data_IF_628920710620
#
_entry.id   IF_628920710620
#
_cell.length_a   1.000
_cell.length_b   1.000
_cell.length_c   1.000
_cell.angle_alpha   90.00
_cell.angle_beta   90.00
_cell.angle_gamma   90.00
#
_symmetry.space_group_name_H-M   'P 1'
#
loop_
_entity.id
_entity.type
_entity.pdbx_description
1 polymer ?
#
# COMPACT_ATOMS: atom_id res chain seq x y z
N UNK A 1 -11.00 -21.66 25.54
CA UNK A 1 -11.28 -20.11 25.67
C UNK A 1 -11.80 -20.08 23.74
N UNK A 2 -13.07 -19.06 24.18
CA UNK A 2 -13.40 -18.49 22.67
C UNK A 2 -12.51 -18.37 22.10
N UNK A 3 -13.10 -18.14 20.58
CA UNK A 3 -11.92 -17.75 19.85
C UNK A 3 -12.07 -16.11 19.68
N UNK A 4 -13.05 -15.84 19.58
CA UNK A 4 -13.86 -14.17 19.43
C UNK A 4 -14.98 -14.20 19.23
N UNK A 5 -15.68 -13.38 20.20
CA UNK A 5 -16.85 -12.78 19.98
C UNK A 5 -17.78 -12.41 18.83
N UNK A 6 -18.97 -13.09 18.03
CA UNK A 6 -18.97 -12.60 16.82
C UNK A 6 -20.46 -12.03 17.50
N UNK A 7 -20.94 -10.62 16.73
CA UNK A 7 -23.02 -10.37 16.57
C UNK A 7 -23.27 -10.98 15.00
N UNK A 8 -24.44 -11.90 15.43
CA UNK A 8 -24.87 -12.17 13.88
C UNK A 8 -26.38 -11.31 13.77
N UNK A 9 -26.34 -11.06 12.79
CA UNK A 9 -27.81 -9.43 12.53
C UNK A 9 -28.26 -10.26 11.52
N UNK A 10 -29.87 -11.06 11.98
CA UNK A 10 -30.54 -11.23 10.57
C UNK A 10 -31.77 -11.37 11.48
N UNK A 11 -32.87 -10.92 10.50
CA UNK A 11 -34.41 -10.75 10.80
C UNK A 11 -35.42 -12.01 10.56
N UNK A 12 -34.34 -12.96 9.91
CA UNK A 12 -35.08 -14.70 9.81
C UNK A 12 -34.32 -15.45 10.91
N UNK A 13 -35.21 -15.64 11.78
CA UNK A 13 -34.74 -17.08 12.91
C UNK A 13 -33.74 -18.12 12.58
N UNK A 14 -34.22 -18.79 11.51
CA UNK A 14 -33.55 -20.20 10.57
C UNK A 14 -32.65 -19.49 10.34
N UNK A 15 -32.15 -18.44 10.19
CA UNK A 15 -30.85 -18.13 9.75
C UNK A 15 -29.92 -17.84 10.73
N UNK A 16 -29.82 -16.97 11.80
CA UNK A 16 -29.73 -16.68 13.28
C UNK A 16 -28.96 -18.48 13.35
N UNK A 17 -30.28 -19.05 13.67
CA UNK A 17 -30.07 -20.30 14.18
C UNK A 17 -29.00 -21.47 13.64
N UNK A 18 -28.97 -21.05 12.25
CA UNK A 18 -28.01 -22.02 11.28
C UNK A 18 -26.60 -21.55 11.89
N UNK A 19 -26.28 -20.29 11.24
CA UNK A 19 -24.83 -19.57 11.81
C UNK A 19 -24.67 -19.51 13.01
N UNK A 20 -25.31 -19.02 14.13
CA UNK A 20 -24.95 -19.62 15.50
C UNK A 20 -24.29 -21.03 15.96
N UNK A 21 -25.22 -22.21 15.39
CA UNK A 21 -24.71 -23.01 15.51
C UNK A 21 -23.25 -23.58 15.07
N UNK A 22 -22.93 -23.30 13.69
CA UNK A 22 -21.96 -23.44 13.46
C UNK A 22 -20.85 -22.29 14.13
N UNK A 23 -20.92 -21.17 14.36
CA UNK A 23 -20.35 -20.56 15.15
C UNK A 23 -19.75 -20.56 16.31
N UNK A 24 -21.00 -21.24 16.74
CA UNK A 24 -20.02 -22.54 18.55
C UNK A 24 -19.74 -23.82 18.11
N UNK A 25 -19.77 -24.35 16.88
CA UNK A 25 -19.14 -25.75 16.54
C UNK A 25 -17.57 -25.33 16.27
N UNK A 26 -17.41 -23.99 15.75
CA UNK A 26 -15.88 -23.89 15.43
C UNK A 26 -15.62 -23.11 16.64
N UNK A 27 -15.98 -23.16 18.06
CA UNK A 27 -15.70 -22.47 19.45
C UNK A 27 -15.92 -20.74 19.13
N UNK A 28 -16.57 -20.24 18.53
CA UNK A 28 -16.62 -18.48 18.16
C UNK A 28 -17.79 -18.54 19.81
N UNK A 29 -17.73 -17.49 20.32
CA UNK A 29 -18.59 -16.58 21.12
C UNK A 29 -19.36 -16.02 20.07
N UNK A 30 -20.84 -15.78 20.35
CA UNK A 30 -22.03 -15.62 19.39
C UNK A 30 -23.14 -14.76 19.96
N UNK A 31 -23.32 -13.86 19.55
CA UNK A 31 -24.60 -12.91 19.98
C UNK A 31 -25.34 -12.52 18.97
N UNK A 32 -26.96 -12.68 19.03
CA UNK A 32 -28.14 -12.19 18.18
C UNK A 32 -28.64 -10.93 18.21
N UNK A 33 -28.78 -10.64 17.50
CA UNK A 33 -29.70 -9.24 16.44
C UNK A 33 -30.64 -9.49 16.28
N UNK A 34 -31.72 -9.15 16.14
CA UNK A 34 -33.35 -9.36 14.98
C UNK A 34 -33.41 -7.92 14.21
N UNK A 35 -32.60 -6.64 14.70
CA UNK A 35 -33.05 -5.32 13.51
C UNK A 35 -31.56 -4.73 14.14
N UNK A 36 -31.62 -3.65 13.20
CA UNK A 36 -30.64 -3.09 12.75
C UNK A 36 -29.84 -2.28 13.95
N UNK A 37 -31.49 -1.32 15.35
CA UNK A 37 -31.77 -1.07 16.10
C UNK A 37 -30.72 -1.78 17.58
N UNK A 38 -31.16 -2.75 17.18
CA UNK A 38 -30.48 -3.99 18.36
C UNK A 38 -29.40 -4.44 18.30
N UNK A 39 -29.06 -4.09 16.88
CA UNK A 39 -27.64 -4.29 16.54
C UNK A 39 -26.69 -3.24 17.18
N UNK A 40 -26.86 -2.21 16.78
CA UNK A 40 -26.07 -1.00 17.06
C UNK A 40 -26.23 -1.10 18.65
N UNK A 41 -26.90 -1.24 19.81
CA UNK A 41 -26.91 -1.37 20.74
C UNK A 41 -26.20 -2.66 21.80
N UNK A 42 -26.14 -3.51 21.10
CA UNK A 42 -25.83 -4.71 21.24
C UNK A 42 -24.18 -4.35 21.38
N UNK A 43 -23.84 -4.14 19.38
CA UNK A 43 -22.23 -3.46 19.34
C UNK A 43 -21.54 -2.97 20.38
N UNK A 44 -22.26 -1.71 21.22
CA UNK A 44 -21.60 -0.66 22.05
C UNK A 44 -21.36 -1.70 23.21
N UNK A 45 -22.30 -2.35 23.73
CA UNK A 45 -22.93 -2.92 25.18
C UNK A 45 -21.82 -3.99 25.23
N UNK A 46 -21.82 -4.64 24.18
CA UNK A 46 -21.09 -6.02 24.26
C UNK A 46 -19.98 -6.08 23.77
N UNK A 47 -19.15 -5.08 22.96
CA UNK A 47 -18.21 -5.05 22.26
C UNK A 47 -17.45 -6.57 21.32
N UNK A 48 -18.19 -6.66 20.26
CA UNK A 48 -17.91 -7.83 19.46
C UNK A 48 -16.66 -7.81 18.74
N UNK A 49 -16.30 -8.21 18.19
CA UNK A 49 -14.97 -8.84 17.49
C UNK A 49 -15.31 -8.48 16.18
N UNK A 50 -16.19 -9.04 15.89
CA UNK A 50 -16.83 -8.91 14.49
C UNK A 50 -18.42 -8.92 14.43
N UNK A 51 -18.65 -8.43 13.34
CA UNK A 51 -20.43 -8.35 13.02
C UNK A 51 -20.55 -8.69 11.71
N UNK A 52 -21.53 -9.87 11.27
CA UNK A 52 -22.11 -10.78 10.24
C UNK A 52 -23.51 -9.91 10.17
N UNK A 53 -24.09 -9.13 9.65
CA UNK A 53 -24.96 -8.60 9.19
C UNK A 53 -25.59 -8.43 7.66
N UNK A 54 -26.56 -8.99 7.71
CA UNK A 54 -27.86 -8.36 6.87
C UNK A 54 -27.84 -7.31 6.04
N UNK A 55 -28.13 -7.37 5.20
CA UNK A 55 -28.51 -5.66 4.43
C UNK A 55 -30.40 -5.67 4.84
N UNK A 56 -30.88 -6.84 4.27
CA UNK A 56 -32.61 -6.46 4.37
C UNK A 56 -33.03 -6.98 5.08
N UNK A 57 -33.07 -6.09 6.55
CA UNK A 57 -33.83 -5.89 7.46
C UNK A 57 -34.96 -5.01 7.51
N UNK A 58 -35.81 -5.35 8.20
CA UNK A 58 -37.25 -4.26 8.56
C UNK A 58 -36.47 -2.94 9.33
N UNK A 59 -37.09 -1.97 9.47
CA UNK A 59 -37.18 -0.58 10.03
C UNK A 59 -35.80 0.11 9.72
N UNK A 60 -34.57 -0.80 9.81
CA UNK A 60 -33.32 -0.25 9.99
C UNK A 60 -32.35 -1.56 8.81
N UNK A 61 -31.80 -1.02 7.79
CA UNK A 61 -31.31 -1.67 6.68
C UNK A 61 -29.96 -1.97 6.81
N UNK A 62 -29.24 -3.23 6.75
CA UNK A 62 -27.67 -3.33 6.93
C UNK A 62 -27.10 -2.46 6.65
N UNK A 63 -27.15 -1.33 5.15
CA UNK A 63 -26.40 -0.46 4.93
C UNK A 63 -26.42 1.05 5.96
N UNK A 64 -27.65 1.02 6.66
CA UNK A 64 -28.06 1.95 7.62
C UNK A 64 -26.92 1.72 9.21
N UNK A 65 -27.24 0.82 9.48
CA UNK A 65 -26.08 0.06 10.18
C UNK A 65 -24.80 0.26 10.49
N UNK A 66 -24.31 -0.14 9.15
CA UNK A 66 -23.16 0.02 8.82
C UNK A 66 -22.44 1.71 8.95
N UNK A 67 -23.12 2.35 8.32
CA UNK A 67 -22.76 3.83 8.48
C UNK A 67 -22.95 4.54 9.86
N UNK A 68 -23.76 3.96 10.55
CA UNK A 68 -23.40 4.68 12.15
C UNK A 68 -22.26 3.69 12.65
N UNK A 69 -21.90 2.66 12.81
CA UNK A 69 -21.01 1.92 13.13
C UNK A 69 -19.73 2.53 12.23
N UNK A 70 -19.57 2.55 11.13
CA UNK A 70 -18.20 3.57 10.68
C UNK A 70 -18.02 5.27 11.86
N UNK A 71 -19.02 6.24 11.58
CA UNK A 71 -18.97 7.14 12.93
C UNK A 71 -18.36 6.64 14.65
N UNK A 72 -18.49 5.64 14.81
CA UNK A 72 -18.03 6.19 16.32
C UNK A 72 -17.22 4.39 16.40
N UNK A 73 -17.09 3.59 15.26
CA UNK A 73 -15.73 2.57 15.20
C UNK A 73 -15.57 2.11 13.54
N UNK A 74 -14.22 2.98 13.32
CA UNK A 74 -14.34 2.73 11.89
C UNK A 74 -13.48 1.89 11.84
N UNK A 75 -12.76 0.59 12.95
CA UNK A 75 -12.29 -0.06 12.78
C UNK A 75 -12.85 -1.77 12.98
N UNK A 76 -14.46 -1.50 12.85
CA UNK A 76 -14.89 -2.71 12.88
C UNK A 76 -15.07 -3.89 11.99
N UNK A 77 -14.96 -5.17 12.25
CA UNK A 77 -14.76 -5.94 11.47
C UNK A 77 -16.22 -6.46 11.00
N UNK A 78 -16.80 -5.47 10.11
CA UNK A 78 -18.00 -6.16 9.04
C UNK A 78 -17.98 -6.79 8.31
N UNK A 79 -18.69 -7.78 8.30
CA UNK A 79 -19.04 -9.05 7.09
C UNK A 79 -20.38 -9.20 6.59
N UNK A 80 -20.30 -8.22 5.60
CA UNK A 80 -22.15 -8.38 4.99
C UNK A 80 -22.31 -9.53 4.52
N UNK A 81 -23.94 -9.51 4.50
CA UNK A 81 -24.72 -10.86 3.87
C UNK A 81 -25.86 -10.43 3.29
N UNK A 82 -26.48 -10.93 2.31
CA UNK A 82 -27.56 -10.84 0.95
C UNK A 82 -27.83 -11.78 0.96
N UNK A 83 -29.34 -11.89 0.91
CA UNK A 83 -29.65 -12.64 -0.29
C UNK A 83 -30.59 -12.20 -1.85
N UNK A 84 -30.35 -11.08 -2.14
CA UNK A 84 -30.81 -10.16 -3.43
C UNK A 84 -29.56 -9.10 -3.43
N UNK A 85 -28.53 -9.43 -3.43
CA UNK A 85 -27.05 -8.88 -3.72
C UNK A 85 -26.71 -9.04 -5.11
N UNK A 86 -26.95 -7.12 -5.58
CA UNK A 86 -26.64 -6.97 -6.67
C UNK A 86 -25.36 -6.99 -6.88
N UNK A 87 -24.51 -6.64 -7.61
CA UNK A 87 -22.78 -6.25 -7.72
C UNK A 87 -22.91 -4.97 -6.84
N UNK A 88 -23.47 -4.02 -7.18
CA UNK A 88 -24.13 -2.43 -6.83
C UNK A 88 -23.91 -2.66 -5.22
N UNK A 89 -24.91 -3.52 -4.28
CA UNK A 89 -24.79 -3.31 -3.45
C UNK A 89 -24.39 -3.83 -2.40
N UNK A 90 -23.39 -4.96 -2.91
CA UNK A 90 -21.76 -5.55 -2.25
C UNK A 90 -20.63 -4.02 -2.41
N UNK A 91 -20.58 -3.36 -3.65
CA UNK A 91 -20.07 -2.35 -3.41
C UNK A 91 -20.31 -1.34 -2.91
N UNK A 92 -21.66 -1.31 -2.76
CA UNK A 92 -22.20 0.24 -1.72
C UNK A 92 -21.59 -0.22 -0.13
N UNK A 93 -22.20 -1.45 0.34
CA UNK A 93 -21.38 -1.90 1.40
C UNK A 93 -20.16 -1.78 1.82
N UNK A 94 -19.14 -2.24 1.00
CA UNK A 94 -17.63 -2.02 1.18
C UNK A 94 -17.12 -1.11 0.92
N UNK A 95 -17.90 -0.13 0.17
CA UNK A 95 -17.33 1.45 0.28
C UNK A 95 -17.77 2.44 1.68
N UNK A 96 -18.67 1.80 2.20
CA UNK A 96 -19.28 1.97 3.71
C UNK A 96 -18.37 1.65 4.78
N UNK A 97 -17.11 0.52 4.58
CA UNK A 97 -16.18 -0.04 5.13
C UNK A 97 -16.59 -1.48 5.94
N UNK A 98 -17.42 -1.86 4.94
CA UNK A 98 -17.41 -3.47 5.07
C UNK A 98 -16.53 -3.87 4.90
N UNK A 99 -15.40 -5.27 6.04
CA UNK A 99 -14.73 -6.00 4.92
C UNK A 99 -14.82 -6.28 4.28
N UNK A 100 -16.11 -7.53 3.55
CA UNK A 100 -16.27 -8.30 2.46
C UNK A 100 -17.80 -8.23 2.56
N UNK A 101 -18.42 -9.17 1.63
CA UNK A 101 -19.67 -9.29 1.45
C UNK A 101 -20.19 -10.82 0.86
N UNK A 102 -20.97 -11.73 1.33
CA UNK A 102 -21.25 -12.99 1.21
C UNK A 102 -22.65 -13.15 0.46
N UNK A 103 -22.86 -13.83 -0.55
CA UNK A 103 -24.49 -13.80 -1.07
C UNK A 103 -24.49 -15.26 -0.38
N UNK A 104 -26.17 -14.99 0.16
CA UNK A 104 -27.32 -16.05 0.11
C UNK A 104 -27.39 -16.98 -0.99
N UNK A 105 -27.36 -18.33 -1.19
CA UNK A 105 -27.35 -19.21 0.23
C UNK A 105 -25.68 -19.35 0.41
N UNK A 106 -25.66 -19.15 1.98
CA UNK A 106 -24.14 -18.82 2.60
C UNK A 106 -23.63 -20.29 2.36
N UNK A 107 -22.49 -20.13 1.93
CA UNK A 107 -21.48 -21.49 1.70
C UNK A 107 -20.54 -21.20 3.04
N UNK A 108 -20.88 -21.78 4.03
CA UNK A 108 -19.83 -22.36 5.46
C UNK A 108 -18.34 -22.28 5.53
N UNK A 109 -17.88 -22.87 4.16
CA UNK A 109 -16.57 -22.64 4.45
C UNK A 109 -16.08 -21.10 3.70
N UNK A 110 -16.68 -20.74 3.12
CA UNK A 110 -16.62 -18.82 2.46
C UNK A 110 -16.75 -18.32 3.84
N UNK A 111 -17.73 -18.67 4.42
CA UNK A 111 -18.23 -17.59 5.85
C UNK A 111 -17.45 -17.51 7.03
N UNK A 112 -16.47 -18.76 7.46
CA UNK A 112 -15.67 -18.80 8.19
C UNK A 112 -14.06 -18.50 7.88
N UNK A 113 -13.97 -18.86 6.32
CA UNK A 113 -12.55 -18.39 6.08
C UNK A 113 -12.56 -16.35 5.58
N UNK A 114 -13.72 -15.68 5.47
CA UNK A 114 -13.80 -14.88 5.07
C UNK A 114 -14.06 -14.07 6.81
N UNK A 115 -14.82 -14.60 8.02
CA UNK A 115 -14.94 -14.25 9.31
C UNK A 115 -13.51 -14.21 9.93
N UNK A 116 -12.73 -15.13 9.73
CA UNK A 116 -10.92 -15.13 9.85
C UNK A 116 -10.51 -13.94 9.62
N UNK A 117 -10.78 -14.02 8.44
CA UNK A 117 -10.13 -13.10 8.17
C UNK A 117 -10.43 -11.43 8.14
N UNK A 118 -11.11 -11.25 8.26
CA UNK A 118 -12.02 -9.73 8.83
C UNK A 118 -11.46 -9.59 10.28
N UNK A 119 -11.64 -11.16 11.23
CA UNK A 119 -11.06 -10.69 12.64
C UNK A 119 -9.81 -10.45 12.83
N UNK A 120 -8.98 -11.50 11.56
CA UNK A 120 -7.81 -11.26 12.05
C UNK A 120 -7.01 -9.86 11.19
N UNK A 121 -7.69 -8.96 10.48
CA UNK A 121 -7.47 -7.72 9.52
C UNK A 121 -7.63 -6.88 11.11
N UNK A 122 -8.89 -7.02 11.93
CA UNK A 122 -9.03 -6.10 12.86
C UNK A 122 -7.82 -6.04 13.67
N UNK A 123 -7.84 -7.44 14.15
CA UNK A 123 -6.45 -7.16 15.32
C UNK A 123 -5.43 -6.86 14.73
N UNK A 124 -5.05 -6.61 13.75
CA UNK A 124 -3.84 -6.17 12.83
C UNK A 124 -3.69 -4.70 12.59
N UNK A 125 -4.87 -4.02 12.95
CA UNK A 125 -5.23 -2.24 12.55
C UNK A 125 -4.79 -2.27 13.82
N UNK A 126 -5.85 -2.75 15.10
CA UNK A 126 -5.82 -2.37 16.48
C UNK A 126 -4.38 -2.12 17.25
N UNK A 127 -3.37 -3.94 16.76
CA UNK A 127 -2.09 -4.07 17.28
C UNK A 127 -1.24 -2.46 16.79
N UNK A 128 -1.37 -2.26 15.48
CA UNK A 128 -0.53 -1.18 14.64
C UNK A 128 -1.00 -0.10 15.55
N UNK A 129 -2.55 0.51 15.61
CA UNK A 129 -2.66 1.44 16.19
C UNK A 129 -1.90 1.38 17.82
N UNK A 130 -1.67 0.35 18.67
CA UNK A 130 -0.91 0.16 19.89
C UNK A 130 0.54 0.46 19.98
N UNK A 131 0.79 -0.37 18.63
CA UNK A 131 2.55 -0.12 18.55
C UNK A 131 2.85 1.82 18.09
N UNK A 132 2.05 2.25 17.47
CA UNK A 132 2.11 3.45 16.95
C UNK A 132 2.42 4.56 18.14
N UNK A 133 1.10 3.76 19.40
CA UNK A 133 0.87 4.73 20.30
C UNK A 133 2.38 4.74 21.08
N UNK A 134 2.97 3.15 21.42
CA UNK A 134 4.01 3.01 22.60
C UNK A 134 5.27 3.77 21.45
N UNK A 135 5.62 3.46 20.62
CA UNK A 135 5.96 4.52 20.08
C UNK A 135 6.63 6.11 20.34
N UNK A 136 5.09 6.45 19.88
CA UNK A 136 4.95 7.85 20.16
C UNK A 136 5.40 8.39 21.97
N UNK A 137 4.91 7.48 22.94
CA UNK A 137 5.00 7.37 24.34
C UNK A 137 6.35 7.67 24.46
N UNK A 138 7.38 6.52 24.27
CA UNK A 138 8.95 6.29 24.11
C UNK A 138 9.71 7.57 23.52
N UNK A 139 8.88 7.91 22.71
CA UNK A 139 10.25 9.16 21.79
C UNK A 139 9.75 10.35 23.04
N UNK A 140 8.50 10.74 23.21
CA UNK A 140 8.27 11.32 24.35
C UNK A 140 9.33 11.41 25.57
N UNK A 141 9.41 10.21 26.16
CA UNK A 141 10.13 10.41 27.36
C UNK A 141 11.67 10.50 27.35
N UNK A 142 11.86 9.79 26.01
CA UNK A 142 13.42 10.45 25.48
C UNK A 142 13.71 11.46 25.23
N UNK A 143 12.60 12.19 24.56
CA UNK A 143 12.91 13.60 24.50
C UNK A 143 12.60 14.32 25.77
N UNK A 144 12.14 14.02 26.64
CA UNK A 144 11.88 14.30 28.51
C UNK A 144 12.99 14.37 29.19
N UNK A 145 13.58 13.18 28.54
CA UNK A 145 15.13 12.72 29.53
C UNK A 145 16.22 13.61 28.79
N UNK A 146 15.91 14.39 27.40
CA UNK A 146 16.95 15.05 26.64
C UNK A 146 16.95 16.17 27.53
N UNK A 147 15.76 16.54 27.57
CA UNK A 147 15.13 17.97 27.75
C UNK A 147 15.97 18.16 29.31
N UNK A 148 15.75 17.35 30.58
CA UNK A 148 16.38 17.28 31.84
C UNK A 148 17.76 17.04 31.94
N UNK A 149 18.57 16.51 31.20
CA UNK A 149 19.77 15.65 30.64
C UNK A 149 20.64 17.33 29.92
N UNK A 150 19.71 18.45 29.33
CA UNK A 150 20.48 19.61 28.50
C UNK A 150 20.42 20.57 30.26
N UNK A 151 19.27 20.35 30.60
CA UNK A 151 19.04 21.41 32.07
C UNK A 151 20.34 21.39 33.18
N UNK A 152 21.11 19.98 33.38
CA UNK A 152 21.95 19.77 34.40
C UNK A 152 23.70 20.05 34.13
N UNK A 153 23.44 20.46 32.70
CA UNK A 153 24.94 20.76 31.92
C UNK A 153 25.47 22.07 31.62
N UNK A 154 24.87 23.22 32.33
CA UNK A 154 25.43 24.54 31.96
C UNK A 154 26.74 24.97 32.63
N UNK A 155 27.28 24.04 33.37
CA UNK A 155 28.36 24.53 33.97
C UNK A 155 29.87 23.83 33.75
N UNK A 156 29.88 23.07 32.45
CA UNK A 156 30.85 22.92 31.92
C UNK A 156 31.03 23.48 30.51
N UNK A 157 31.92 24.06 30.02
CA UNK A 157 32.44 24.79 28.92
C UNK A 157 32.85 23.54 27.86
N UNK A 158 31.53 23.36 26.95
CA UNK A 158 32.50 22.93 25.78
C UNK A 158 32.39 23.67 24.59
N UNK A 159 33.92 23.91 24.45
CA UNK A 159 34.31 24.77 23.10
C UNK A 159 32.65 24.26 21.82
N UNK A 160 32.70 24.87 21.18
CA UNK A 160 31.82 24.52 19.85
C UNK A 160 32.77 23.82 19.16
N UNK A 161 31.93 22.54 18.61
CA UNK A 161 32.91 21.85 18.11
C UNK A 161 32.50 22.44 16.51
N UNK A 162 33.43 22.16 15.70
CA UNK A 162 33.83 22.32 14.44
C UNK A 162 32.98 23.08 13.41
N UNK A 163 32.71 24.06 12.63
CA UNK A 163 31.72 24.21 11.71
C UNK A 163 31.08 23.32 10.99
N UNK A 164 29.71 22.18 11.15
CA UNK A 164 29.68 21.32 10.02
C UNK A 164 29.93 21.92 8.61
N UNK A 165 30.79 21.01 8.00
CA UNK A 165 31.56 20.77 6.85
C UNK A 165 30.69 20.92 6.02
N UNK A 166 30.01 22.14 4.95
CA UNK A 166 28.89 22.45 4.24
C UNK A 166 28.89 21.49 3.14
N UNK A 167 28.22 20.69 2.34
CA UNK A 167 28.01 19.80 1.41
C UNK A 167 28.97 20.65 0.31
N UNK A 168 29.27 19.68 -0.23
CA UNK A 168 30.02 20.60 -1.67
C UNK A 168 29.13 20.31 -3.02
N UNK A 169 29.38 21.56 -3.44
CA UNK A 169 28.65 22.19 -4.45
C UNK A 169 28.18 21.06 -5.59
N UNK A 170 26.94 21.31 -5.48
CA UNK A 170 26.15 20.11 -6.50
C UNK A 170 25.53 19.12 -5.98
N UNK A 171 26.18 18.82 -4.62
CA UNK A 171 25.69 17.61 -4.18
C UNK A 171 23.93 17.82 -3.52
N UNK A 172 23.22 16.93 -3.70
CA UNK A 172 21.99 16.98 -2.41
C UNK A 172 22.03 16.60 -1.25
N UNK A 173 21.45 17.25 -0.61
CA UNK A 173 21.90 16.22 0.86
C UNK A 173 20.67 15.11 1.02
N UNK A 174 21.67 13.53 1.23
CA UNK A 174 20.90 12.92 1.98
C UNK A 174 19.62 12.73 2.57
N UNK A 175 18.56 11.90 2.57
CA UNK A 175 17.40 12.10 3.61
C UNK A 175 16.96 10.80 4.14
N UNK A 176 16.47 10.78 5.49
CA UNK A 176 16.41 9.51 6.07
C UNK A 176 14.79 9.86 6.86
N UNK A 177 14.59 9.09 8.07
CA UNK A 177 13.20 9.64 8.71
C UNK A 177 13.72 9.89 9.79
N UNK A 178 13.06 11.01 10.26
CA UNK A 178 13.38 11.49 11.35
C UNK A 178 13.13 10.43 12.71
N UNK A 179 11.91 9.45 12.32
CA UNK A 179 11.61 8.26 13.77
C UNK A 179 10.94 7.10 12.47
N UNK A 180 10.90 5.81 13.42
CA UNK A 180 10.46 4.95 12.99
C UNK A 180 9.05 4.57 12.83
N UNK A 181 8.38 3.79 11.48
CA UNK A 181 6.99 3.39 11.87
C UNK A 181 6.81 2.36 11.16
N UNK A 182 5.44 2.07 11.70
CA UNK A 182 4.82 0.34 11.18
C UNK A 182 4.02 0.43 10.40
N UNK A 183 3.78 0.28 9.78
CA UNK A 183 2.29 -0.51 9.06
C UNK A 183 2.08 -1.58 8.58
N UNK A 184 0.73 -2.18 8.50
CA UNK A 184 0.15 -3.77 7.84
C UNK A 184 -0.82 -3.00 6.76
N UNK A 185 -0.85 -4.16 6.06
CA UNK A 185 -1.70 -4.97 5.04
C UNK A 185 -1.63 -5.79 3.97
N UNK A 186 -2.10 -6.24 2.99
CA UNK A 186 -2.04 -7.42 2.30
C UNK A 186 -1.15 -7.36 1.36
N UNK A 187 0.00 -8.00 0.79
CA UNK A 187 0.40 -8.11 0.02
C UNK A 187 -0.44 -9.00 -1.73
N UNK A 188 -0.58 -7.83 -2.46
CA UNK A 188 -1.39 -7.88 -3.67
C UNK A 188 -1.42 -9.23 -4.20
N UNK A 189 -0.34 -9.98 -4.00
CA UNK A 189 0.00 -11.42 -5.20
C UNK A 189 -0.33 -12.27 -4.35
N UNK A 190 0.67 -11.92 -3.06
CA UNK A 190 0.29 -13.19 -2.03
C UNK A 190 -1.32 -13.85 -0.91
N UNK A 191 -1.96 -12.49 -1.08
CA UNK A 191 -3.14 -12.66 0.21
C UNK A 191 -2.41 -12.97 1.45
N UNK A 192 -0.83 -12.94 1.41
CA UNK A 192 -0.81 -12.63 3.02
C UNK A 192 -0.66 -11.33 3.71
N UNK A 193 -1.15 -11.34 4.89
CA UNK A 193 -0.99 -10.71 5.77
C UNK A 193 0.67 -9.77 6.07
N UNK A 194 1.16 -9.15 5.42
CA UNK A 194 2.27 -8.36 5.99
C UNK A 194 2.36 -7.30 7.34
N UNK A 195 3.28 -7.09 8.15
CA UNK A 195 3.63 -6.11 8.69
C UNK A 195 4.71 -5.18 7.67
N UNK A 196 5.00 -3.65 7.97
CA UNK A 196 5.95 -3.73 7.29
C UNK A 196 6.54 -2.31 8.75
N UNK A 197 7.85 -2.49 8.86
CA UNK A 197 8.30 -1.31 9.99
C UNK A 197 9.73 -0.55 9.21
N UNK A 198 9.23 0.90 8.83
CA UNK A 198 10.36 1.62 8.75
C UNK A 198 11.38 2.38 9.75
N UNK A 199 12.72 1.96 9.73
CA UNK A 199 13.60 2.86 10.43
C UNK A 199 14.70 3.84 9.94
N UNK A 200 14.71 4.59 10.29
CA UNK A 200 15.40 5.64 9.72
C UNK A 200 17.63 5.15 9.50
N UNK A 201 17.99 4.87 8.85
CA UNK A 201 19.22 4.73 8.39
C UNK A 201 20.30 5.76 8.11
N UNK A 202 21.81 5.60 9.26
CA UNK A 202 22.94 6.26 8.86
C UNK A 202 23.28 6.87 7.38
N UNK A 203 23.80 7.77 7.08
CA UNK A 203 24.15 8.45 5.89
C UNK A 203 25.04 7.08 4.78
N UNK A 204 24.79 7.08 3.76
CA UNK A 204 25.13 5.61 3.20
C UNK A 204 24.96 4.49 2.63
N UNK A 205 23.91 4.43 3.76
CA UNK A 205 23.02 3.03 3.98
C UNK A 205 22.26 2.30 2.69
N UNK A 206 21.89 3.18 2.37
CA UNK A 206 20.78 3.38 1.26
C UNK A 206 19.69 2.60 1.29
N UNK A 207 18.82 2.15 0.41
CA UNK A 207 17.08 1.49 0.57
C UNK A 207 17.56 -0.03 0.97
N UNK A 208 16.91 -0.42 2.02
CA UNK A 208 17.61 -1.87 2.79
C UNK A 208 16.25 -2.81 2.77
N UNK A 209 15.48 -3.73 2.04
CA UNK A 209 14.87 -4.79 2.82
C UNK A 209 15.42 -5.55 3.89
N UNK A 210 14.83 -5.47 4.82
CA UNK A 210 15.25 -6.85 5.79
C UNK A 210 14.16 -7.63 6.09
N UNK A 211 14.10 -8.93 5.81
CA UNK A 211 13.10 -10.15 6.51
C UNK A 211 12.76 -9.98 8.08
N UNK A 212 11.68 -9.72 8.40
CA UNK A 212 11.05 -10.10 10.29
C UNK A 212 11.76 -11.39 10.69
N UNK A 213 11.99 -12.33 10.08
CA UNK A 213 12.28 -13.43 10.15
C UNK A 213 13.68 -13.97 10.51
N UNK A 214 14.07 -13.54 9.62
CA UNK A 214 15.73 -13.98 9.27
C UNK A 214 17.30 -12.89 9.25
N UNK A 215 16.32 -11.85 9.62
CA UNK A 215 17.57 -10.52 9.41
C UNK A 215 18.43 -10.77 7.87
N UNK A 216 18.40 -11.45 7.12
CA UNK A 216 18.75 -11.48 5.75
C UNK A 216 18.07 -10.10 5.13
N UNK A 217 19.22 -9.28 4.71
CA UNK A 217 19.04 -8.44 3.70
C UNK A 217 19.36 -8.72 2.31
N UNK A 218 18.13 -7.63 1.66
CA UNK A 218 18.23 -7.51 0.68
C UNK A 218 18.19 -5.55 -0.09
N UNK A 219 19.07 -5.33 -0.47
CA UNK A 219 19.08 -4.07 -1.27
C UNK A 219 17.94 -3.69 -2.28
N UNK A 220 17.54 -2.32 -2.10
CA UNK A 220 16.06 -1.94 -2.78
C UNK A 220 17.17 -1.38 -4.14
N UNK A 221 17.60 -2.00 -4.86
CA UNK A 221 18.46 -1.76 -5.95
C UNK A 221 18.64 -2.40 -7.19
N UNK A 222 19.05 -1.61 -8.89
CA UNK A 222 18.67 -2.78 -9.87
C UNK A 222 19.23 -4.12 -10.00
N UNK A 223 20.30 -4.22 -8.81
CA UNK A 223 21.21 -5.55 -9.42
C UNK A 223 20.47 -6.75 -8.48
N UNK A 224 19.48 -6.26 -7.97
CA UNK A 224 18.96 -7.47 -6.89
C UNK A 224 17.56 -7.65 -7.30
N UNK A 225 17.03 -6.90 -8.60
CA UNK A 225 16.05 -7.15 -9.28
C UNK A 225 16.03 -8.80 -10.19
N UNK A 226 15.13 -9.26 -9.27
CA UNK A 226 14.93 -10.54 -9.37
C UNK A 226 13.64 -10.85 -10.79
N UNK A 227 12.70 -10.69 -10.70
CA UNK A 227 10.57 -10.51 -11.41
C UNK A 227 10.16 -9.08 -11.63
N UNK A 228 10.06 -9.27 -12.89
CA UNK A 228 8.83 -8.06 -13.45
C UNK A 228 7.76 -8.46 -13.77
N UNK A 229 7.62 -10.09 -13.51
CA UNK A 229 6.20 -10.49 -13.91
C UNK A 229 5.03 -9.73 -12.81
N UNK A 230 4.35 -9.10 -13.37
CA UNK A 230 2.98 -8.70 -12.74
C UNK A 230 3.66 -7.14 -11.30
N UNK A 231 4.79 -7.54 -11.32
CA UNK A 231 5.47 -6.49 -10.40
C UNK A 231 6.33 -6.47 -10.18
N UNK A 232 7.48 -5.44 -9.62
CA UNK A 232 8.82 -5.66 -9.15
C UNK A 232 8.90 -6.47 -8.00
N UNK A 233 10.15 -6.91 -8.11
CA UNK A 233 10.32 -8.23 -6.66
C UNK A 233 11.79 -7.83 -7.29
N UNK A 234 12.55 -7.68 -5.98
CA UNK A 234 13.97 -7.52 -5.18
C UNK A 234 14.66 -8.98 -4.39
N UNK A 235 15.73 -9.57 -4.86
CA UNK A 235 15.97 -11.11 -4.54
C UNK A 235 17.42 -10.57 -3.95
N UNK A 236 17.56 -11.47 -2.29
CA UNK A 236 19.25 -11.86 -2.32
C UNK A 236 19.14 -13.25 -1.11
N UNK A 237 19.63 -14.52 -2.27
CA UNK A 237 19.76 -15.53 -1.91
C UNK A 237 18.46 -15.90 -1.94
N UNK A 238 17.84 -16.76 -0.59
CA UNK A 238 16.01 -16.67 -0.52
C UNK A 238 15.26 -16.12 -0.34
N UNK A 239 15.46 -14.95 0.57
CA UNK A 239 14.87 -13.55 0.60
C UNK A 239 14.55 -12.97 -0.90
N UNK A 240 12.89 -12.53 -1.08
CA UNK A 240 12.57 -12.40 -2.34
C UNK A 240 11.95 -11.06 -1.51
N UNK A 241 11.75 -9.75 -2.01
CA UNK A 241 10.77 -8.93 -1.40
C UNK A 241 10.04 -8.71 -2.83
N UNK A 242 8.80 -9.04 -3.21
CA UNK A 242 7.69 -8.45 -3.93
C UNK A 242 6.69 -6.83 -4.15
N UNK A 243 6.31 -6.67 -5.50
CA UNK A 243 5.63 -5.08 -5.29
C UNK A 243 6.24 -4.11 -4.41
N UNK A 244 7.65 -3.67 -4.82
CA UNK A 244 8.26 -2.37 -4.26
C UNK A 244 8.01 -1.48 -5.23
N UNK A 245 7.46 -1.30 -6.03
CA UNK A 245 7.41 -0.20 -6.89
C UNK A 245 6.77 1.32 -6.45
N UNK A 246 5.31 1.11 -5.88
CA UNK A 246 4.76 1.93 -4.89
C UNK A 246 5.38 2.35 -4.01
N UNK A 247 6.18 1.91 -3.29
CA UNK A 247 6.50 2.36 -2.01
C UNK A 247 7.87 3.29 -2.48
N UNK A 248 7.91 2.33 -3.25
CA UNK A 248 10.00 2.91 -4.25
C UNK A 248 9.54 4.28 -4.88
N UNK A 249 8.41 4.49 -5.43
CA UNK A 249 7.81 5.57 -6.23
C UNK A 249 7.62 6.88 -5.03
N UNK A 250 7.42 6.34 -4.03
CA UNK A 250 7.35 7.10 -2.70
C UNK A 250 8.39 7.89 -2.02
N UNK A 251 9.36 6.58 -1.93
CA UNK A 251 11.34 7.36 -1.39
C UNK A 251 11.61 8.13 -2.62
N UNK A 252 11.54 7.83 -4.21
CA UNK A 252 11.52 8.86 -4.89
C UNK A 252 11.36 10.03 -4.90
N UNK A 253 10.25 10.12 -5.28
CA UNK A 253 9.22 11.91 -5.01
C UNK A 253 10.00 12.46 -3.80
N UNK A 254 9.72 11.55 -1.84
CA UNK A 254 10.27 12.35 -1.32
C UNK A 254 11.58 12.54 -0.71
N UNK A 255 12.76 11.92 -1.89
CA UNK A 255 13.94 11.61 -1.96
C UNK A 255 14.77 10.92 -1.26
N UNK A 256 14.06 9.69 0.02
CA UNK A 256 14.64 8.95 0.83
C UNK A 256 15.64 8.34 0.52
N UNK A 257 17.01 8.66 0.80
CA UNK A 257 17.81 7.56 0.26
C UNK A 257 18.28 6.56 1.73
N UNK A 258 18.37 6.16 2.39
CA UNK A 258 18.79 5.65 3.65
C UNK A 258 17.30 5.48 4.77
N UNK A 259 17.38 3.97 4.72
CA UNK A 259 16.16 3.74 5.05
C UNK A 259 16.25 1.98 5.40
N UNK A 260 15.82 1.69 6.40
CA UNK A 260 15.66 0.28 6.55
C UNK A 260 14.13 -0.39 6.68
N UNK A 261 13.71 -0.78 5.47
CA UNK A 261 12.40 -1.55 5.29
C UNK A 261 12.44 -2.94 5.96
N UNK A 262 11.69 -3.37 7.21
CA UNK A 262 11.46 -4.79 7.86
C UNK A 262 10.20 -5.35 7.26
N UNK A 263 10.35 -6.72 6.54
CA UNK A 263 8.82 -6.83 5.89
C UNK A 263 9.11 -8.24 5.47
N UNK A 264 8.07 -8.76 5.66
CA UNK A 264 7.32 -10.47 5.11
C UNK A 264 7.16 -10.46 3.90
N UNK A 265 8.28 -10.87 2.99
CA UNK A 265 8.18 -11.05 1.63
C UNK A 265 7.37 -10.46 0.28
N UNK A 266 6.45 -9.27 0.55
CA UNK A 266 5.97 -8.60 -0.21
C UNK A 266 5.53 -7.04 0.62
N UNK A 267 5.38 -6.14 -0.04
CA UNK A 267 5.08 -4.78 0.14
C UNK A 267 3.16 -4.47 0.17
N UNK A 268 2.55 -4.24 1.32
CA UNK A 268 1.40 -4.50 1.46
C UNK A 268 0.68 -3.28 0.06
N UNK A 269 -0.34 -4.25 -0.39
CA UNK A 269 -0.94 -3.50 -1.43
C UNK A 269 -1.32 -1.98 -0.92
N UNK A 270 -1.75 -1.75 0.36
CA UNK A 270 -2.91 -0.72 0.80
C UNK A 270 -3.87 -0.42 -0.10
N UNK A 271 -4.57 0.65 -0.67
CA UNK A 271 -5.77 0.89 -1.28
C UNK A 271 -5.52 0.68 -2.63
N UNK A 272 -4.17 -0.10 -2.70
CA UNK A 272 -3.99 0.13 -4.64
C UNK A 272 -3.13 1.23 -4.85
N UNK A 273 -3.44 2.32 -3.75
CA UNK A 273 -2.26 3.60 -4.95
C UNK A 273 -0.93 3.67 -3.87
N UNK A 274 -0.32 4.87 -4.04
CA UNK A 274 1.08 4.96 -3.04
C UNK A 274 0.26 5.91 -1.90
N UNK A 275 -0.68 6.58 -1.76
CA UNK A 275 -0.90 7.39 -0.71
C UNK A 275 -0.98 7.30 0.72
N UNK A 276 -0.93 6.00 0.90
CA UNK A 276 -1.21 5.35 2.78
C UNK A 276 0.59 5.65 3.00
N UNK A 277 1.31 5.25 1.85
CA UNK A 277 2.79 5.29 1.85
C UNK A 277 3.39 7.13 2.08
N UNK A 278 2.67 7.83 1.39
CA UNK A 278 3.08 9.04 1.42
C UNK A 278 2.81 9.58 3.09
N UNK A 279 1.23 9.41 3.37
CA UNK A 279 0.92 9.69 4.62
C UNK A 279 2.00 9.17 5.83
N UNK A 280 2.89 8.21 5.43
CA UNK A 280 3.41 7.32 6.37
C UNK A 280 4.70 8.09 6.53
N UNK A 281 5.21 8.68 5.21
CA UNK A 281 6.22 9.18 5.24
C UNK A 281 6.53 10.17 6.15
N UNK A 282 5.22 11.24 5.65
CA UNK A 282 5.19 12.92 6.71
C UNK A 282 4.80 12.22 7.51
N UNK A 283 4.55 11.58 8.26
CA UNK A 283 4.03 11.31 10.15
C UNK A 283 5.27 11.09 10.37
N UNK A 284 6.34 10.22 10.01
CA UNK A 284 7.86 9.81 10.61
C UNK A 284 8.38 11.06 10.26
N UNK A 285 8.13 12.05 9.79
CA UNK A 285 9.15 13.15 9.11
C UNK A 285 10.12 12.65 8.41
N UNK A 286 10.82 13.46 8.05
CA UNK A 286 11.98 13.96 7.15
C UNK A 286 13.22 14.08 7.81
N UNK A 287 14.21 13.67 7.83
CA UNK A 287 15.76 14.23 8.26
C UNK A 287 16.57 14.43 7.15
N UNK A 288 17.89 16.11 7.18
CA UNK A 288 18.48 15.51 5.89
C UNK A 288 19.57 15.54 6.58
N UNK A 289 20.70 14.38 6.20
CA UNK A 289 21.69 14.08 6.89
C UNK A 289 22.56 15.26 6.42
N UNK A 290 23.90 15.01 7.35
CA UNK A 290 25.09 15.91 6.44
C UNK A 290 26.12 14.95 5.44
N UNK A 291 25.71 14.19 4.49
CA UNK A 291 26.32 13.28 3.35
C UNK A 291 25.27 13.98 2.01
N UNK A 292 26.36 13.98 1.42
CA UNK A 292 25.80 14.68 0.03
C UNK A 292 25.44 13.43 -1.22
N UNK A 293 24.60 13.17 -2.05
CA UNK A 293 23.66 12.24 -3.16
C UNK A 293 24.19 13.37 -4.75
N UNK A 294 24.71 12.49 -5.27
CA UNK A 294 24.84 13.08 -6.68
C UNK A 294 23.39 12.66 -7.74
N UNK A 295 23.10 13.26 -8.66
CA UNK A 295 22.12 13.67 -9.67
C UNK A 295 22.59 12.43 -10.27
N UNK A 296 21.92 11.63 -10.64
CA UNK A 296 21.86 11.11 -12.07
C UNK A 296 21.81 11.95 -13.71
N UNK A 297 22.77 12.56 -13.87
CA UNK A 297 22.07 13.42 -15.12
C UNK A 297 22.15 12.44 -16.16
N UNK A 298 21.11 12.40 -16.73
CA UNK A 298 20.92 11.28 -18.47
C UNK A 298 22.05 12.46 -19.17
N UNK A 299 22.71 11.84 -19.80
CA UNK A 299 23.86 12.35 -21.14
C UNK A 299 23.23 11.90 -22.18
N UNK A 300 22.88 11.28 -22.82
CA UNK A 300 22.21 10.99 -24.11
C UNK A 300 21.17 10.04 -23.71
N UNK A 301 20.29 9.77 -25.31
CA UNK A 301 19.05 8.80 -25.59
C UNK A 301 19.47 7.41 -24.76
N UNK A 302 18.94 6.88 -23.98
CA UNK A 302 18.45 5.06 -23.98
C UNK A 302 17.48 4.69 -24.55
N UNK A 303 17.25 3.76 -25.11
CA UNK A 303 15.92 3.41 -25.45
C UNK A 303 16.04 1.81 -25.08
N UNK A 304 15.09 1.14 -25.17
CA UNK A 304 14.29 -0.21 -25.20
C UNK A 304 13.16 0.05 -26.22
N UNK A 305 13.14 -1.18 -26.75
CA UNK A 305 11.69 -1.14 -27.89
C UNK A 305 11.79 -0.79 -28.87
N UNK A 306 10.76 -1.20 -30.24
CA UNK A 306 10.77 0.14 -31.42
C UNK A 306 9.77 1.20 -31.23
N UNK A 307 10.28 2.30 -31.74
CA UNK A 307 9.20 3.11 -31.78
C UNK A 307 8.03 3.46 -32.88
N UNK A 308 6.96 2.24 -33.01
CA UNK A 308 6.20 2.03 -33.77
C UNK A 308 5.06 2.22 -33.36
N UNK A 309 3.94 2.99 -34.18
CA UNK A 309 2.98 3.73 -33.12
C UNK A 309 1.64 2.17 -32.21
N UNK A 310 1.76 1.26 -33.00
CA UNK A 310 1.35 -0.16 -32.25
C UNK A 310 2.60 -0.61 -31.53
N UNK A 311 3.96 -0.09 -31.15
CA UNK A 311 5.06 -0.92 -30.76
C UNK A 311 5.35 -0.58 -29.42
N UNK A 312 5.89 -1.85 -28.23
CA UNK A 312 6.28 -1.17 -26.84
C UNK A 312 7.80 -0.54 -26.96
N UNK A 313 7.39 0.41 -26.40
CA UNK A 313 8.87 0.92 -26.42
C UNK A 313 9.02 2.15 -25.18
N UNK A 314 9.93 2.18 -24.73
CA UNK A 314 10.58 3.39 -23.68
C UNK A 314 12.37 3.75 -23.64
N UNK A 315 12.32 4.94 -23.37
CA UNK A 315 13.19 5.68 -23.50
C UNK A 315 13.56 6.97 -22.06
N UNK A 316 14.44 7.50 -22.33
CA UNK A 316 14.98 9.03 -21.46
C UNK A 316 15.85 9.34 -22.30
N UNK A 317 15.73 10.92 -22.32
CA UNK A 317 16.29 11.79 -23.05
C UNK A 317 16.83 13.09 -21.85
N UNK A 318 18.22 13.57 -21.87
CA UNK A 318 18.40 14.54 -21.48
C UNK A 318 17.45 15.39 -21.03
N UNK A 319 17.38 15.94 -19.85
CA UNK A 319 16.41 17.06 -19.46
C UNK A 319 16.83 17.39 -17.67
N UNK A 320 16.53 19.10 -17.38
CA UNK A 320 16.64 19.39 -16.01
C UNK A 320 16.15 18.71 -15.02
N UNK A 321 14.98 18.27 -15.14
CA UNK A 321 14.13 17.78 -14.30
C UNK A 321 13.53 16.35 -14.39
N UNK A 322 13.39 15.51 -13.60
CA UNK A 322 12.92 14.00 -14.13
C UNK A 322 11.54 14.30 -14.16
N UNK A 323 11.65 13.63 -15.22
CA UNK A 323 9.55 13.30 -15.60
C UNK A 323 9.10 12.28 -16.53
N UNK A 324 8.07 11.94 -16.52
CA UNK A 324 7.66 10.85 -17.64
C UNK A 324 6.62 11.31 -18.07
N UNK A 325 6.37 10.71 -19.94
CA UNK A 325 5.16 10.76 -19.94
C UNK A 325 4.97 9.37 -21.05
N UNK A 326 3.63 9.12 -20.77
CA UNK A 326 2.88 7.48 -20.63
C UNK A 326 2.05 7.92 -21.54
N UNK A 327 1.92 7.12 -22.65
CA UNK A 327 0.87 6.57 -23.52
C UNK A 327 0.30 5.15 -23.46
N UNK A 328 -0.63 4.75 -23.50
CA UNK A 328 -1.32 3.75 -22.82
C UNK A 328 -2.32 3.50 -24.17
N UNK A 329 -2.72 2.31 -24.63
CA UNK A 329 -3.67 2.54 -25.46
C UNK A 329 -4.03 0.59 -25.38
N UNK A 330 -5.37 0.77 -24.32
CA UNK A 330 -5.27 -0.52 -23.72
C UNK A 330 -7.53 -1.01 -24.65
N UNK A 331 -7.77 -1.96 -25.16
CA UNK A 331 -9.05 -2.54 -25.59
C UNK A 331 -10.20 -1.53 -24.61
N UNK A 332 -11.25 -1.46 -25.14
CA UNK A 332 -12.36 -0.91 -24.41
C UNK A 332 -12.37 -1.67 -23.01
N UNK A 333 -13.04 -1.04 -21.71
CA UNK A 333 -13.42 0.42 -21.79
C UNK A 333 -11.89 1.34 -21.35
N UNK A 334 -11.12 0.80 -21.28
CA UNK A 334 -9.74 2.21 -20.89
C UNK A 334 -9.52 3.07 -21.85
N UNK A 335 -9.22 2.50 -23.59
CA UNK A 335 -8.92 3.24 -24.35
C UNK A 335 -7.28 3.64 -24.47
N UNK A 336 -7.40 4.77 -25.10
CA UNK A 336 -6.19 5.68 -25.17
C UNK A 336 -5.95 6.78 -24.04
N UNK A 337 -5.09 6.87 -23.57
CA UNK A 337 -4.53 7.39 -22.68
C UNK A 337 -3.64 7.85 -22.36
N UNK A 338 -2.78 9.00 -22.48
CA UNK A 338 -1.91 10.15 -22.21
C UNK A 338 -1.64 10.87 -21.10
N UNK A 339 -0.31 11.17 -20.21
CA UNK A 339 -0.39 12.17 -19.47
C UNK A 339 1.09 12.00 -19.39
N UNK A 340 1.81 13.39 -19.40
CA UNK A 340 3.04 13.94 -18.87
C UNK A 340 2.81 14.25 -17.34
N UNK A 341 4.10 13.68 -16.45
CA UNK A 341 4.45 14.24 -15.00
C UNK A 341 5.80 14.79 -14.91
N UNK A 342 5.79 15.51 -14.18
CA UNK A 342 7.04 15.85 -14.19
C UNK A 342 7.29 16.06 -12.63
N UNK A 343 7.97 15.73 -11.62
CA UNK A 343 8.44 15.09 -10.48
C UNK A 343 9.30 16.64 -10.02
N UNK A 344 8.65 17.72 -9.42
CA UNK A 344 8.93 18.86 -8.98
C UNK A 344 8.77 19.50 -7.65
N UNK A 345 7.95 18.57 -6.78
CA UNK A 345 8.32 18.27 -5.36
C UNK A 345 7.57 17.05 -5.16
N UNK A 346 7.00 17.13 -3.70
CA UNK A 346 6.44 15.85 -2.64
C UNK A 346 4.80 16.45 -2.97
N UNK A 347 4.37 17.48 -3.09
CA UNK A 347 3.26 17.40 -2.79
C UNK A 347 2.51 17.67 -4.54
N UNK A 348 2.91 17.92 -5.74
CA UNK A 348 2.48 17.59 -6.90
C UNK A 348 2.52 16.27 -7.39
N UNK A 349 3.58 15.48 -6.84
CA UNK A 349 3.74 13.82 -6.85
C UNK A 349 2.51 13.28 -6.01
N UNK A 350 2.23 13.92 -4.86
CA UNK A 350 0.94 13.70 -4.04
C UNK A 350 -0.27 13.57 -4.56
N UNK A 351 -0.79 14.95 -5.21
CA UNK A 351 -2.03 15.43 -5.65
C UNK A 351 -1.82 14.79 -7.05
N UNK A 352 -1.10 14.29 -7.77
CA UNK A 352 -1.51 13.95 -9.02
C UNK A 352 -1.20 12.74 -9.67
N UNK A 353 -0.15 11.67 -8.87
CA UNK A 353 0.59 10.19 -9.10
C UNK A 353 -0.14 10.02 -8.01
N UNK A 354 0.38 9.74 -6.61
CA UNK A 354 0.04 8.71 -5.71
C UNK A 354 -1.40 8.27 -5.35
N UNK A 355 -2.32 9.10 -5.86
CA UNK A 355 -3.84 8.66 -6.01
C UNK A 355 -4.32 7.72 -6.45
N UNK A 356 -3.37 7.27 -8.13
CA UNK A 356 -3.43 6.06 -8.28
C UNK A 356 -3.43 5.36 -8.55
N UNK A 357 -4.69 4.31 -8.38
CA UNK A 357 -4.21 2.89 -7.90
C UNK A 357 -4.23 1.96 -9.16
N UNK A 358 -3.74 0.72 -8.80
CA UNK A 358 -3.53 -0.54 -9.66
C UNK A 358 -4.87 -0.63 -9.99
N UNK A 359 -4.62 -1.55 -11.61
CA UNK A 359 -6.28 -1.94 -11.89
C UNK A 359 -5.75 -3.49 -13.00
N UNK A 360 -6.99 -4.12 -12.97
CA UNK A 360 -7.05 -5.44 -13.25
C UNK A 360 -8.20 -5.74 -14.19
N UNK A 361 -8.34 -6.59 -15.31
CA UNK A 361 -9.47 -7.32 -16.18
C UNK A 361 -9.85 -8.23 -15.40
N UNK A 362 -11.21 -8.28 -15.33
CA UNK A 362 -11.83 -9.28 -14.15
C UNK A 362 -11.67 -10.94 -15.25
N UNK A 363 -11.90 -10.55 -16.77
CA UNK A 363 -11.33 -11.95 -17.52
C UNK A 363 -9.78 -12.63 -17.10
N UNK A 364 -8.95 -11.72 -16.27
CA UNK A 364 -7.88 -12.06 -15.96
C UNK A 364 -7.70 -12.89 -14.83
N UNK A 365 -8.75 -12.26 -13.49
CA UNK A 365 -8.59 -13.02 -12.66
C UNK A 365 -8.41 -14.92 -12.11
N UNK A 366 -9.16 -15.06 -13.38
CA UNK A 366 -9.20 -16.38 -12.87
C UNK A 366 -7.81 -17.24 -13.32
N UNK A 367 -7.20 -16.78 -14.49
CA UNK A 367 -5.69 -17.50 -15.03
C UNK A 367 -4.75 -16.72 -13.80
N UNK A 368 -4.90 -15.16 -12.96
CA UNK A 368 -4.25 -14.94 -11.85
C UNK A 368 -4.37 -16.01 -10.78
N UNK A 369 -5.27 -16.02 -10.36
CA UNK A 369 -5.80 -17.14 -9.45
C UNK A 369 -5.13 -18.77 -9.69
N UNK A 370 -5.42 -19.21 -10.52
CA UNK A 370 -4.92 -20.53 -10.82
C UNK A 370 -3.20 -20.29 -11.07
N UNK A 371 -2.47 -19.38 -10.69
CA UNK A 371 -1.19 -19.06 -10.90
C UNK A 371 -0.39 -18.54 -9.50
N UNK A 372 -1.64 -18.57 -8.57
CA UNK A 372 -1.47 -18.36 -6.89
C UNK A 372 -0.67 -16.83 -6.95
N UNK A 373 -1.66 -15.80 -7.70
CA UNK A 373 -1.70 -14.55 -7.87
C UNK A 373 -2.60 -13.82 -7.49
N UNK A 374 -2.70 -12.64 -7.62
CA UNK A 374 -4.08 -11.74 -7.03
C UNK A 374 -4.90 -11.67 -5.78
N UNK A 375 -3.95 -13.02 -4.81
CA UNK A 375 -4.71 -13.75 -3.64
C UNK A 375 -5.17 -12.40 -2.92
N UNK A 376 -4.32 -11.38 -2.39
CA UNK A 376 -4.85 -10.41 -1.89
C UNK A 376 -5.42 -8.90 -2.65
N UNK A 377 -5.82 -9.38 -4.03
CA UNK A 377 -6.74 -8.33 -4.61
C UNK A 377 -8.18 -8.10 -4.50
N UNK A 378 -8.74 -7.30 -3.46
CA UNK A 378 -10.09 -7.17 -2.93
C UNK A 378 -10.82 -5.95 -3.69
N UNK A 379 -11.82 -6.12 -3.80
CA UNK A 379 -12.63 -4.91 -4.57
C UNK A 379 -12.39 -3.23 -4.01
N UNK A 380 -11.66 -3.66 -2.83
CA UNK A 380 -11.30 -2.00 -2.53
C UNK A 380 -10.05 -1.43 -2.43
N UNK A 381 -9.02 -2.67 -3.34
CA UNK A 381 -7.64 -2.26 -3.53
C UNK A 381 -7.06 -2.67 -4.82
N UNK A 382 -8.13 -2.57 -5.67
CA UNK A 382 -7.66 -2.66 -7.05
C UNK A 382 -8.94 -1.76 -7.71
N UNK A 383 -8.72 -1.44 -8.90
CA UNK A 383 -9.38 -1.49 -9.68
C UNK A 383 -9.81 -2.40 -11.02
N UNK A 384 -11.16 -3.06 -10.53
CA UNK A 384 -11.83 -3.75 -11.17
C UNK A 384 -12.63 -3.54 -12.50
N UNK A 385 -12.34 -4.12 -13.91
CA UNK A 385 -12.81 -3.93 -14.98
C UNK A 385 -13.58 -5.08 -15.66
N UNK A 386 -14.32 -5.12 -16.65
CA UNK A 386 -15.19 -5.55 -17.33
C UNK A 386 -15.24 -4.74 -18.88
N UNK A 387 -15.99 -5.85 -19.72
CA UNK A 387 -16.03 -5.08 -20.74
C UNK A 387 -16.77 -3.93 -20.94
N UNK A 388 -17.65 -3.42 -19.74
CA UNK A 388 -18.29 -2.26 -20.49
C UNK A 388 -18.21 -1.03 -19.04
N UNK A 389 -16.53 -1.82 -18.13
CA UNK A 389 -16.22 -0.13 -17.57
C UNK A 389 -15.48 -0.42 -16.47
N UNK A 390 -15.71 0.11 -15.15
CA UNK A 390 -15.02 -0.04 -13.91
C UNK A 390 -16.51 -0.57 -13.15
N UNK A 391 -16.20 -1.84 -12.33
CA UNK A 391 -16.94 -2.21 -12.00
C UNK A 391 -17.15 -2.65 -10.14
N UNK A 392 -16.16 -2.28 -9.93
CA UNK A 392 -16.09 -1.70 -8.41
C UNK A 392 -16.11 -0.54 -7.64
N UNK A 393 -15.47 0.31 -8.65
CA UNK A 393 -15.31 1.97 -7.51
C UNK A 393 -15.53 3.10 -8.68
N UNK A 394 -15.54 4.15 -8.26
CA UNK A 394 -15.52 5.51 -8.88
C UNK A 394 -13.92 5.69 -9.27
N UNK A 395 -13.51 5.90 -10.89
CA UNK A 395 -12.13 6.75 -10.88
C UNK A 395 -12.03 7.86 -10.00
N UNK A 396 -10.56 8.16 -9.21
CA UNK A 396 -10.38 9.27 -8.74
C UNK A 396 -9.61 10.02 -9.80
N UNK A 397 -9.27 9.86 -11.02
CA UNK A 397 -8.76 10.78 -12.58
C UNK A 397 -9.74 10.35 -13.18
N UNK A 398 -9.87 11.01 -14.28
CA UNK A 398 -10.64 10.17 -15.99
C UNK A 398 -9.16 9.30 -16.48
N UNK A 399 -8.58 9.52 -16.34
CA UNK A 399 -6.82 9.43 -16.65
C UNK A 399 -6.22 8.44 -15.89
N UNK A 400 -6.79 8.07 -14.57
CA UNK A 400 -6.54 7.00 -13.36
C UNK A 400 -5.15 5.74 -13.63
N UNK A 401 -5.42 5.12 -15.15
CA UNK A 401 -4.92 4.35 -15.79
C UNK A 401 -3.60 4.54 -16.18
N UNK A 402 -3.12 5.60 -16.78
CA UNK A 402 -2.03 5.97 -17.42
C UNK A 402 -1.31 6.73 -15.85
N UNK A 403 -1.93 7.49 -15.14
CA UNK A 403 -1.13 7.98 -14.09
C UNK A 403 -0.54 7.10 -13.05
N UNK A 404 -1.47 5.81 -13.03
CA UNK A 404 0.05 4.54 -12.30
C UNK A 404 0.62 4.02 -13.16
N UNK A 405 0.69 3.74 -14.50
CA UNK A 405 1.99 3.31 -15.25
C UNK A 405 3.01 4.41 -14.62
N UNK A 406 2.56 5.60 -14.69
CA UNK A 406 3.81 6.38 -14.36
C UNK A 406 3.95 6.46 -12.82
N UNK A 407 2.76 5.96 -11.74
CA UNK A 407 3.83 5.92 -10.50
C UNK A 407 4.84 4.73 -10.88
N UNK A 408 4.32 3.91 -11.49
CA UNK A 408 5.08 2.44 -11.77
C UNK A 408 6.48 2.70 -12.04
N UNK A 409 6.99 3.48 -13.23
CA UNK A 409 8.12 4.05 -13.64
C UNK A 409 8.91 5.08 -12.71
N UNK A 410 8.30 5.62 -12.04
CA UNK A 410 8.96 6.72 -10.59
C UNK A 410 9.38 5.52 -10.09
N UNK A 411 8.80 4.37 -9.27
CA UNK A 411 9.23 3.59 -8.65
C UNK A 411 10.58 2.84 -9.03
N UNK A 412 10.16 2.12 -10.05
CA UNK A 412 11.44 1.66 -10.63
C UNK A 412 12.76 2.59 -11.21
N UNK A 413 12.39 3.89 -11.54
CA UNK A 413 13.34 4.30 -12.06
C UNK A 413 14.17 4.15 -10.60
N UNK A 414 13.49 4.80 -9.26
CA UNK A 414 14.73 4.52 -8.48
C UNK A 414 15.34 3.35 -7.76
N UNK A 415 15.48 2.40 -8.53
CA UNK A 415 16.20 1.02 -8.45
C UNK A 415 17.53 1.26 -8.41
N UNK A 416 17.93 2.70 -9.04
CA UNK A 416 19.27 3.29 -9.38
C UNK A 416 19.68 3.62 -7.96
N UNK A 417 19.25 4.48 -6.93
CA UNK A 417 19.06 5.05 -5.89
C UNK A 417 19.35 6.00 -5.31
N UNK A 418 19.47 6.80 -6.78
CA UNK A 418 19.79 8.28 -7.26
C UNK A 418 18.68 8.82 -7.54
N UNK A 419 18.24 10.39 -7.44
CA UNK A 419 17.49 11.11 -7.92
C UNK A 419 18.58 11.13 -9.25
N UNK A 420 16.94 11.64 -10.35
CA UNK A 420 17.40 11.26 -12.04
C UNK A 420 16.80 12.84 -12.68
N UNK A 421 17.99 13.31 -13.82
CA UNK A 421 17.44 13.84 -14.39
C UNK A 421 17.51 13.55 -15.69
N UNK A 422 16.56 13.52 -16.44
CA UNK A 422 15.94 13.30 -18.04
C UNK A 422 14.50 13.33 -18.08
N UNK A 423 13.69 12.92 -18.71
CA UNK A 423 12.01 12.85 -19.27
C UNK A 423 12.77 10.94 -19.46
N UNK A 424 11.22 10.40 -19.07
CA UNK A 424 11.14 9.32 -19.79
C UNK A 424 9.99 9.49 -20.54
N UNK A 425 10.00 8.60 -21.94
CA UNK A 425 9.08 8.43 -22.34
C UNK A 425 8.51 7.02 -22.43
N UNK A 426 7.37 6.81 -22.43
CA UNK A 426 6.76 5.20 -22.66
C UNK A 426 5.15 4.99 -23.35
N UNK A 427 5.99 3.90 -23.93
CA UNK A 427 4.35 3.42 -24.79
C UNK A 427 4.09 2.28 -24.36
N UNK A 428 3.11 1.90 -23.91
CA UNK A 428 2.57 0.78 -24.02
C UNK A 428 3.17 -0.57 -23.04
N UNK A 429 4.15 0.21 -21.90
CA UNK A 429 5.55 -0.53 -21.64
C UNK A 429 5.02 -1.37 -20.16
N UNK A 430 5.73 -2.17 -19.10
CA UNK A 430 5.81 -2.17 -17.90
C UNK A 430 6.58 -2.69 -17.20
N UNK A 431 6.99 -3.06 -16.27
CA UNK A 431 8.38 -3.48 -15.37
C UNK A 431 9.54 -4.13 -16.12
N UNK A 432 9.42 -4.64 -16.83
CA UNK A 432 10.00 -5.73 -17.78
C UNK A 432 10.45 -4.69 -18.70
N UNK A 433 10.08 -3.14 -19.20
CA UNK A 433 10.77 -2.69 -20.04
C UNK A 433 11.60 -1.82 -19.37
N UNK A 434 11.06 -1.39 -18.14
CA UNK A 434 11.52 0.06 -17.41
C UNK A 434 12.74 -0.71 -16.90
N UNK A 435 12.71 -1.71 -16.35
CA UNK A 435 14.18 -2.59 -15.58
C UNK A 435 15.49 -2.67 -16.92
N UNK A 436 14.45 -3.22 -18.48
CA UNK A 436 15.43 -3.32 -18.89
C UNK A 436 16.19 -1.43 -19.48
N UNK A 437 15.59 -0.88 -19.73
CA UNK A 437 16.22 0.75 -19.81
C UNK A 437 16.94 0.80 -18.55
N UNK A 438 16.77 0.34 -17.11
CA UNK A 438 17.43 1.06 -16.01
C UNK A 438 18.89 0.21 -16.71
N UNK A 439 18.80 -1.07 -17.27
CA UNK A 439 20.50 -1.76 -17.12
C UNK A 439 20.94 -1.65 -18.55
N UNK A 440 20.40 -0.70 -19.32
CA UNK A 440 21.02 0.00 -20.66
C UNK A 440 21.38 1.39 -20.16
N UNK A 441 20.83 1.99 -19.28
CA UNK A 441 21.52 3.97 -18.30
C UNK A 441 22.86 2.94 -17.98
N UNK A 442 22.74 2.20 -17.03
CA UNK A 442 23.56 1.32 -15.96
C UNK A 442 25.05 1.10 -16.98
N UNK A 443 24.84 0.23 -18.04
CA UNK A 443 25.59 -0.10 -18.90
C UNK A 443 26.09 1.13 -19.73
N UNK A 444 25.71 1.91 -19.89
CA UNK A 444 25.85 3.25 -20.76
C UNK A 444 26.75 3.99 -20.20
N UNK A 445 26.31 4.28 -18.97
CA UNK A 445 26.88 5.34 -18.25
C UNK A 445 27.93 4.42 -17.55
N UNK A 446 28.25 3.57 -16.69
CA UNK A 446 29.84 3.14 -16.26
C UNK A 446 29.45 2.82 -14.98
N UNK A 447 28.00 2.74 -14.35
CA UNK A 447 27.20 2.42 -13.05
C UNK A 447 27.49 1.22 -12.60
#
# INVERSE_FOLDING_TARGET
MEKAKILVVDDEEGILKSIVGILQDEGYGTITARDGREALQLYQTEAPDALLLDIWMPDMDGIEVLKRLQEFDADSAVVVISGHGTISTAIKAVRLGAFDFIEKPLSMEILLVILDKALEHRRLKLESKRLQRLLRENEQNQQQFAFLASTRDESMGHQPSSPATALEPGLLAQRTLKQSMVLYGTGLHSGLKTGMILRPQPPDSGIVFCNLSEDHTVPGHLDYVRSTEFATSVAKGRTIIRTVEHFMAVLHAYRINNILIKINAEIPIMDGSALDFCRIIEEAGIEEQMAGCEELVIDRRYQVGDESPEGKYIYIEPADDFGVRYRLNYPPPIGEQEYTFILDGTEHFKEEIAPARTFGFLKDAEKLSRMGLAGGGHLHNVILLDDKGVVNTELRFPDEFVRHKILDIIGDFYLLNRPIKGIVTANMTGHSENIALLQEIKKGMGL
#
